data_IF_705495362606
#
_entry.id   IF_705495362606
#
_cell.length_a   1.000
_cell.length_b   1.000
_cell.length_c   1.000
_cell.angle_alpha   90.00
_cell.angle_beta   90.00
_cell.angle_gamma   90.00
#
_symmetry.space_group_name_H-M   'P 1'
#
loop_
_entity.id
_entity.type
_entity.pdbx_description
1 polymer ?
#
# COMPACT_ATOMS: atom_id res chain seq x y z
N UNK A 1 7.00 5.42 17.15
CA UNK A 1 7.42 5.08 15.36
C UNK A 1 7.48 6.69 14.97
N UNK A 2 8.94 6.65 14.53
CA UNK A 2 9.05 7.90 13.70
C UNK A 2 8.54 8.13 12.65
N UNK A 3 7.59 9.39 12.03
CA UNK A 3 7.28 9.54 10.96
C UNK A 3 8.41 10.16 9.86
N UNK A 4 8.18 9.48 8.74
CA UNK A 4 9.23 9.60 7.76
C UNK A 4 8.55 10.92 7.18
N UNK A 5 9.71 12.02 6.12
CA UNK A 5 9.28 12.78 5.19
C UNK A 5 9.31 12.85 3.87
N UNK A 6 8.75 13.61 3.00
CA UNK A 6 8.82 13.24 1.96
C UNK A 6 7.99 14.73 0.88
N UNK A 7 8.43 15.57 -0.20
CA UNK A 7 7.61 16.64 -0.68
C UNK A 7 7.36 15.95 -2.21
N UNK A 8 6.03 16.38 -2.69
CA UNK A 8 5.79 16.21 -2.94
C UNK A 8 4.55 17.40 -3.99
N UNK A 9 4.94 17.83 -5.21
CA UNK A 9 4.35 19.08 -5.72
C UNK A 9 4.41 20.02 -5.01
N UNK A 10 5.66 20.15 -4.18
CA UNK A 10 6.03 21.63 -3.19
C UNK A 10 4.83 21.05 -1.67
N UNK A 11 4.55 20.16 -1.95
CA UNK A 11 3.89 19.99 -0.28
C UNK A 11 4.64 19.04 0.44
N UNK A 12 4.64 19.20 2.06
CA UNK A 12 5.36 18.34 2.45
C UNK A 12 4.43 17.14 3.43
N UNK A 13 4.69 16.32 3.10
CA UNK A 13 4.10 15.21 3.81
C UNK A 13 4.84 14.51 4.44
N UNK A 14 3.79 13.72 6.17
CA UNK A 14 4.45 12.81 6.34
C UNK A 14 3.97 11.42 6.83
N UNK A 15 4.78 10.40 6.71
CA UNK A 15 3.90 9.19 6.46
C UNK A 15 4.90 8.39 7.62
N UNK A 16 3.98 7.22 7.75
CA UNK A 16 4.45 5.77 8.36
C UNK A 16 3.88 4.44 7.07
N UNK A 17 4.47 3.44 7.68
CA UNK A 17 4.31 1.99 7.28
C UNK A 17 4.14 0.85 8.08
N UNK A 18 3.13 0.46 8.56
CA UNK A 18 3.00 -0.39 9.63
C UNK A 18 2.31 -2.33 8.84
N UNK A 19 3.49 -3.06 9.09
CA UNK A 19 3.34 -4.27 8.76
C UNK A 19 2.53 -5.33 10.07
N UNK A 20 1.65 -6.07 9.51
CA UNK A 20 1.06 -7.28 10.70
C UNK A 20 0.45 -8.53 9.98
N UNK A 21 0.58 -9.19 10.75
CA UNK A 21 0.23 -10.62 10.69
C UNK A 21 -0.57 -11.04 11.06
N UNK A 22 -1.67 -11.96 10.41
CA UNK A 22 -3.16 -12.48 11.09
C UNK A 22 -2.35 -13.56 11.86
N UNK A 23 -2.85 -14.14 12.77
CA UNK A 23 -2.26 -15.11 13.61
C UNK A 23 -3.03 -16.16 12.80
N UNK A 24 -2.51 -17.68 12.85
CA UNK A 24 -2.90 -18.73 12.20
C UNK A 24 -3.10 -18.47 11.04
N UNK A 25 -2.81 -17.43 10.19
CA UNK A 25 -2.83 -17.32 8.65
C UNK A 25 -1.86 -17.90 8.13
N UNK A 26 -1.60 -17.53 6.64
CA UNK A 26 -0.67 -17.15 5.73
C UNK A 26 -0.65 -15.61 5.46
N UNK A 27 -1.21 -14.79 6.13
CA UNK A 27 -2.01 -13.74 5.37
C UNK A 27 -1.20 -12.54 6.30
N UNK A 28 -0.48 -11.77 5.33
CA UNK A 28 0.33 -10.25 5.90
C UNK A 28 -0.75 -9.13 5.42
N UNK A 29 -0.41 -7.75 6.62
CA UNK A 29 -1.26 -7.15 5.96
C UNK A 29 0.09 -6.00 6.10
N UNK A 30 -0.13 -4.63 5.27
CA UNK A 30 0.56 -3.79 5.38
C UNK A 30 -0.05 -2.24 5.51
N UNK A 31 -0.46 -1.76 6.14
CA UNK A 31 -0.69 -0.38 5.86
C UNK A 31 0.16 0.92 5.97
N UNK A 32 -0.19 1.52 4.62
CA UNK A 32 0.67 2.89 4.72
C UNK A 32 -0.15 4.27 5.56
N UNK A 33 0.20 5.53 6.05
CA UNK A 33 -0.79 5.82 6.40
C UNK A 33 0.18 7.43 6.32
N UNK A 34 -0.48 8.32 5.37
CA UNK A 34 -0.24 9.54 5.06
C UNK A 34 -0.68 10.28 5.69
N UNK A 35 -0.10 11.60 5.52
CA UNK A 35 -0.37 12.96 6.47
C UNK A 35 0.01 14.27 5.42
N UNK A 36 -0.91 15.40 5.25
CA UNK A 36 -0.37 16.30 5.20
C UNK A 36 0.33 16.74 6.45
N UNK A 37 1.96 18.02 5.87
CA UNK A 37 2.28 18.43 7.28
C UNK A 37 1.09 19.52 7.53
N UNK A 38 1.42 19.66 9.30
CA UNK A 38 0.62 20.41 9.95
C UNK A 38 -0.63 19.81 10.42
N UNK A 39 -1.16 18.75 8.99
CA UNK A 39 -2.86 18.26 9.35
C UNK A 39 -2.58 16.51 9.49
N UNK A 40 -3.17 16.10 10.35
CA UNK A 40 -3.00 14.83 11.08
C UNK A 40 -4.34 14.11 11.27
N UNK A 41 -5.56 14.70 11.01
CA UNK A 41 -6.83 14.37 11.40
C UNK A 41 -7.47 13.79 10.15
N UNK A 42 -7.19 14.09 9.00
CA UNK A 42 -7.74 13.60 7.88
C UNK A 42 -6.86 12.81 7.23
N UNK A 43 -5.97 11.53 7.72
CA UNK A 43 -5.02 11.02 6.65
C UNK A 43 -5.65 10.18 5.72
N UNK A 44 -4.22 10.15 4.46
CA UNK A 44 -4.80 8.96 3.27
C UNK A 44 -4.30 7.97 4.22
N UNK A 45 -5.16 6.58 3.87
CA UNK A 45 -4.81 5.42 4.10
C UNK A 45 -4.86 4.98 3.24
N UNK A 46 -3.40 3.70 2.78
CA UNK A 46 -3.85 2.52 1.70
C UNK A 46 -3.47 1.38 2.75
N UNK A 47 -4.18 0.25 2.37
CA UNK A 47 -4.14 -1.04 2.86
C UNK A 47 -3.78 -2.17 1.70
N UNK A 48 -2.60 -3.04 1.92
CA UNK A 48 -2.62 -4.76 1.66
C UNK A 48 -2.91 -5.46 2.29
N UNK A 49 -3.42 -6.37 1.48
CA UNK A 49 -3.57 -7.97 1.96
C UNK A 49 -3.17 -8.79 1.23
N UNK A 50 -1.81 -8.96 1.54
CA UNK A 50 -1.03 -10.26 1.13
C UNK A 50 -1.05 -11.25 1.52
N UNK A 51 -0.60 -12.85 0.72
CA UNK A 51 0.23 -13.56 1.56
C UNK A 51 1.91 -13.19 2.93
N UNK A 52 1.61 -13.92 3.30
CA UNK A 52 2.78 -14.51 4.37
C UNK A 52 3.84 -14.96 3.73
N UNK A 53 5.59 -14.94 3.52
CA UNK A 53 6.48 -15.57 3.69
C UNK A 53 6.62 -15.64 4.55
N UNK A 54 6.86 -17.25 5.32
CA UNK A 54 7.33 -17.62 6.73
C UNK A 54 8.85 -17.28 6.98
N UNK A 55 9.69 -16.54 6.07
CA UNK A 55 10.94 -16.21 6.56
C UNK A 55 11.13 -14.91 6.32
N UNK A 56 10.34 -14.43 4.92
CA UNK A 56 10.70 -12.92 5.08
C UNK A 56 9.73 -11.87 5.28
N UNK A 57 8.19 -12.63 5.62
CA UNK A 57 7.11 -11.92 6.15
C UNK A 57 6.50 -11.48 5.62
N UNK A 58 5.82 -10.02 4.91
CA UNK A 58 4.91 -9.22 3.72
C UNK A 58 6.30 -8.88 2.78
N UNK A 59 5.44 -9.26 1.53
CA UNK A 59 6.52 -9.47 0.42
C UNK A 59 6.73 -7.97 -0.08
N UNK A 60 5.35 -6.94 0.09
CA UNK A 60 6.04 -5.68 -0.65
C UNK A 60 6.77 -4.99 0.72
N UNK A 61 6.99 -5.39 1.92
CA UNK A 61 7.72 -4.89 2.81
C UNK A 61 8.74 -5.38 2.89
N UNK A 62 9.86 -6.23 2.28
CA UNK A 62 10.76 -6.91 1.73
C UNK A 62 11.35 -6.69 0.71
N UNK A 63 10.17 -6.43 -0.43
CA UNK A 63 10.47 -6.06 -2.00
C UNK A 63 10.07 -7.76 -2.60
N UNK A 64 9.80 -7.60 -3.35
CA UNK A 64 9.28 -8.53 -4.68
C UNK A 64 9.23 -7.81 -6.00
N UNK A 65 9.88 -8.56 -7.30
CA UNK A 65 9.93 -8.74 -8.63
C UNK A 65 8.27 -8.94 -8.96
N UNK A 66 7.56 -7.58 -9.61
CA UNK A 66 6.43 -7.64 -9.84
C UNK A 66 6.56 -7.39 -11.46
N UNK A 67 5.61 -8.14 -12.64
CA UNK A 67 5.87 -7.88 -14.10
C UNK A 67 4.99 -6.39 -14.15
N UNK A 68 5.59 -5.50 -15.40
CA UNK A 68 4.82 -4.21 -16.38
C UNK A 68 3.81 -5.48 -17.02
N UNK A 69 2.71 -4.52 -16.89
CA UNK A 69 1.91 -5.84 -18.23
C UNK A 69 2.22 -4.85 -19.72
N UNK A 70 2.27 -4.24 -19.80
CA UNK A 70 2.82 -3.26 -20.95
C UNK A 70 3.70 -3.80 -21.36
N UNK A 71 4.96 -3.54 -20.45
CA UNK A 71 6.53 -3.41 -21.38
C UNK A 71 6.96 -5.27 -21.37
N UNK A 72 6.10 -5.71 -20.35
CA UNK A 72 6.81 -7.03 -20.00
C UNK A 72 8.23 -7.23 -19.23
N UNK A 73 8.36 -6.29 -18.97
CA UNK A 73 9.41 -6.11 -17.94
C UNK A 73 9.16 -6.21 -16.06
N UNK A 74 10.11 -6.60 -15.62
CA UNK A 74 9.88 -6.92 -14.30
C UNK A 74 10.65 -5.53 -13.44
N UNK A 75 10.02 -5.18 -12.23
CA UNK A 75 10.31 -4.30 -11.45
C UNK A 75 10.63 -4.99 -10.18
N UNK A 76 11.92 -4.93 -9.16
CA UNK A 76 11.42 -4.55 -7.83
C UNK A 76 10.97 -4.11 -7.10
N UNK A 77 9.17 -4.21 -6.38
CA UNK A 77 8.77 -3.41 -5.48
C UNK A 77 8.93 -3.67 -4.65
N UNK A 78 9.28 -2.45 -3.65
CA UNK A 78 9.52 -2.29 -1.73
C UNK A 78 8.82 -1.31 -1.49
N UNK A 79 7.89 -1.22 -0.97
CA UNK A 79 6.89 -0.19 -0.23
C UNK A 79 7.37 0.42 0.41
N UNK A 80 8.44 -0.40 1.51
CA UNK A 80 9.64 0.46 2.59
C UNK A 80 10.20 1.44 2.19
N UNK A 81 10.50 1.87 0.99
CA UNK A 81 10.61 2.81 -0.15
C UNK A 81 10.21 3.92 -0.32
N UNK A 82 10.83 5.20 -0.23
CA UNK A 82 10.13 6.60 -0.59
C UNK A 82 9.58 6.26 -2.06
N UNK A 83 10.42 5.99 -2.85
CA UNK A 83 9.54 5.93 -4.49
C UNK A 83 7.80 5.92 -4.63
N UNK A 84 7.07 4.64 -4.03
CA UNK A 84 5.69 4.55 -4.12
C UNK A 84 5.00 4.98 -3.43
N UNK A 85 5.92 5.87 -2.19
CA UNK A 85 5.02 6.96 -1.39
C UNK A 85 4.27 8.08 -2.33
N UNK A 86 5.58 8.58 -3.19
CA UNK A 86 5.26 9.42 -4.08
C UNK A 86 3.96 9.18 -4.83
N UNK A 87 3.96 7.92 -5.21
CA UNK A 87 2.71 7.39 -6.64
C UNK A 87 1.15 7.41 -5.36
N UNK A 88 1.13 6.17 -4.49
CA UNK A 88 0.43 6.66 -3.25
C UNK A 88 0.04 8.49 -3.11
N UNK A 89 0.72 8.90 -2.96
CA UNK A 89 -0.18 10.75 -2.98
C UNK A 89 -0.66 11.07 -4.04
N UNK A 90 -0.07 10.81 -5.23
CA UNK A 90 -0.74 11.41 -6.55
C UNK A 90 -2.06 10.61 -6.73
N UNK A 91 -1.85 9.46 -6.50
CA UNK A 91 -3.25 8.53 -6.28
C UNK A 91 -4.43 9.26 -5.43
N UNK A 92 -4.01 9.41 -4.31
CA UNK A 92 -4.65 10.16 -3.18
C UNK A 92 -5.63 11.19 -3.85
N UNK A 93 -4.75 12.15 -4.17
CA UNK A 93 -4.88 13.70 -4.96
C UNK A 93 -5.99 13.18 -6.18
N UNK A 94 -5.52 12.51 -7.19
CA UNK A 94 -6.47 12.04 -8.43
C UNK A 94 -7.83 11.46 -7.54
N UNK A 95 -7.85 11.25 -6.67
CA UNK A 95 -9.45 10.45 -6.21
C UNK A 95 -9.81 11.48 -5.21
N UNK A 96 -9.28 12.58 -4.92
CA UNK A 96 -10.00 13.87 -4.47
C UNK A 96 -9.38 14.26 -2.99
N UNK A 97 -8.36 12.92 -2.48
CA UNK A 97 -8.07 13.47 -0.87
C UNK A 97 -7.00 14.65 -1.56
N UNK A 98 -7.20 15.79 -0.16
CA UNK A 98 -6.11 16.65 -0.55
C UNK A 98 -5.50 17.04 1.02
N UNK A 99 -5.26 16.17 2.17
CA UNK A 99 -4.45 16.22 3.07
C UNK A 99 -5.47 16.99 4.18
N UNK A 100 -6.46 17.50 4.05
CA UNK A 100 -7.36 18.01 4.81
C UNK A 100 -8.87 17.55 4.86
N UNK A 101 -9.18 16.62 3.43
CA UNK A 101 -10.82 16.31 3.83
C UNK A 101 -10.45 14.72 4.08
N UNK A 102 -11.73 13.97 4.81
CA UNK A 102 -11.54 12.77 4.73
C UNK A 102 -11.86 11.97 3.70
N UNK A 103 -10.91 10.62 2.83
CA UNK A 103 -11.00 9.73 1.73
C UNK A 103 -11.60 8.47 2.71
N UNK A 104 -12.01 7.17 2.10
CA UNK A 104 -12.06 5.96 2.47
C UNK A 104 -10.71 5.50 2.10
N UNK A 105 -10.45 4.31 2.95
CA UNK A 105 -9.14 3.57 2.78
C UNK A 105 -8.93 3.01 1.45
N UNK A 106 -8.14 3.54 0.74
CA UNK A 106 -7.74 2.75 -0.56
C UNK A 106 -7.28 1.46 -0.94
N UNK A 107 -7.49 0.77 -1.51
CA UNK A 107 -6.92 -0.73 -1.83
C UNK A 107 -5.56 -0.27 -2.57
N UNK A 108 -4.79 -0.88 -1.80
CA UNK A 108 -3.10 -0.85 -2.24
C UNK A 108 -2.73 -0.98 -3.69
N UNK A 109 -3.68 -2.55 -3.97
CA UNK A 109 -3.72 -3.19 -5.54
C UNK A 109 -4.16 -2.02 -6.58
N UNK A 110 -4.83 -1.51 -6.37
CA UNK A 110 -5.89 -0.32 -6.81
C UNK A 110 -4.79 0.34 -7.44
N UNK A 111 -4.07 0.60 -6.59
CA UNK A 111 -2.92 1.89 -7.10
C UNK A 111 -1.66 1.11 -7.84
N UNK A 112 -1.00 0.11 -7.31
CA UNK A 112 -0.23 -0.89 -8.04
C UNK A 112 -0.62 -1.26 -9.90
N UNK A 113 -1.73 -2.16 -9.75
CA UNK A 113 -2.72 -1.88 -11.00
C UNK A 113 -2.67 -0.44 -12.22
N UNK A 114 -3.21 0.34 -11.33
CA UNK A 114 -2.68 1.80 -12.09
C UNK A 114 -1.47 2.23 -12.40
N UNK A 115 -0.33 1.64 -12.10
CA UNK A 115 1.18 1.82 -12.28
C UNK A 115 1.69 0.83 -13.65
N UNK A 116 0.41 -0.10 -13.90
CA UNK A 116 0.68 -1.33 -14.87
C UNK A 116 1.73 -2.33 -14.73
N UNK A 117 1.34 -2.45 -13.02
CA UNK A 117 1.50 -4.07 -12.20
C UNK A 117 0.67 -5.10 -12.37
N UNK A 118 0.95 -6.53 -12.73
CA UNK A 118 0.57 -7.54 -12.16
C UNK A 118 0.77 -7.79 -11.08
N UNK A 119 -0.54 -7.69 -10.26
CA UNK A 119 -0.82 -8.46 -8.63
C UNK A 119 -1.14 -9.68 -8.60
N UNK A 120 -1.77 -9.93 -9.28
CA UNK A 120 -2.07 -11.56 -9.28
C UNK A 120 -1.34 -12.43 -8.69
N UNK A 121 -0.08 -12.58 -8.38
CA UNK A 121 0.94 -13.35 -7.22
C UNK A 121 0.75 -12.85 -5.71
N UNK A 122 0.01 -11.47 -5.63
CA UNK A 122 0.30 -11.42 -4.34
C UNK A 122 -1.15 -11.12 -4.02
N UNK A 123 -2.06 -11.86 -4.25
CA UNK A 123 -3.47 -12.35 -3.42
C UNK A 123 -2.79 -13.43 -2.30
N UNK A 124 -3.71 -13.36 -1.44
CA UNK A 124 -3.37 -14.53 -0.97
C UNK A 124 -3.89 -15.86 -0.87
N UNK A 125 -2.89 -17.03 -1.17
CA UNK A 125 -3.64 -18.13 -1.72
C UNK A 125 -4.79 -19.00 -0.85
N UNK A 126 -5.71 -18.38 -1.25
CA UNK A 126 -7.40 -19.62 -1.18
C UNK A 126 -7.49 -19.67 0.65
N UNK A 127 -8.18 -19.00 0.85
CA UNK A 127 -9.35 -18.95 1.74
C UNK A 127 -9.90 -17.50 2.36
N UNK A 128 -11.36 -18.05 2.38
CA UNK A 128 -12.49 -16.57 2.99
C UNK A 128 -11.60 -15.56 3.41
N UNK A 129 -11.15 -14.76 3.69
CA UNK A 129 -10.88 -13.28 4.45
C UNK A 129 -12.17 -12.21 4.83
N UNK A 130 -12.48 -12.45 5.99
CA UNK A 130 -13.35 -10.74 6.67
C UNK A 130 -12.31 -10.21 6.70
N UNK A 131 -11.59 -8.95 6.56
CA UNK A 131 -10.56 -7.78 7.18
C UNK A 131 -11.38 -6.93 7.15
N UNK A 132 -11.52 -5.82 7.74
CA UNK A 132 -12.15 -4.48 8.17
C UNK A 132 -13.75 -4.96 7.65
N UNK A 133 -15.01 -6.13 8.26
CA UNK A 133 -15.65 -6.12 7.50
C UNK A 133 -16.07 -5.86 6.39
N UNK A 134 -14.88 -6.10 5.22
CA UNK A 134 -15.04 -6.10 3.88
C UNK A 134 -14.76 -8.41 3.80
N UNK A 135 -15.52 -8.70 2.64
CA UNK A 135 -15.12 -9.81 2.35
C UNK A 135 -14.49 -10.23 0.87
N UNK A 136 -13.25 -10.38 1.01
CA UNK A 136 -12.48 -9.89 -0.21
C UNK A 136 -12.69 -11.88 -1.12
N UNK A 137 -13.38 -11.81 -2.53
CA UNK A 137 -13.04 -12.94 -2.97
C UNK A 137 -12.04 -13.82 -3.56
N UNK A 138 -11.90 -14.89 -3.32
CA UNK A 138 -10.32 -15.82 -3.68
C UNK A 138 -10.12 -15.48 -5.42
#
# INVERSE_FOLDING_TARGET
MKLRKITVLDKIYLYKIVTGFGINTEIATLEITIYLENYKQTPLKINFITWEDLYAGNPLNTGISLTKLSTKTEEFVNLNGPKYIREFILYGLKVGWNGQNAVECIDGFKVLISLDFDVSGLYPKDGFIIANAKEYLK
#
